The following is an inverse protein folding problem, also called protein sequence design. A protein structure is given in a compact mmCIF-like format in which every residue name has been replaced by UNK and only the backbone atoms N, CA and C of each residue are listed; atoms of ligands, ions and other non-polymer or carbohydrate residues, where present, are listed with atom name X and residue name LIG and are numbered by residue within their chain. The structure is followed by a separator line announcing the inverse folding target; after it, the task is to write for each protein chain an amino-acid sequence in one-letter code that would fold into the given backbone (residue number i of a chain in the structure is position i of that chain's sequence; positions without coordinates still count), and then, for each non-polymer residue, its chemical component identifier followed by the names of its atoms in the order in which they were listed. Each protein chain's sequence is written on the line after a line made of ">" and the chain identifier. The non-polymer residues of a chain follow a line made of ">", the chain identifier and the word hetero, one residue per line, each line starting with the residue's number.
data_IF_548235028031
#
_entry.id   IF_548235028031
#
_cell.length_a   1.000
_cell.length_b   1.000
_cell.length_c   1.000
_cell.angle_alpha   90.00
_cell.angle_beta   90.00
_cell.angle_gamma   90.00
#
_symmetry.space_group_name_H-M   'P 1'
#
loop_
_entity.id
_entity.type
_entity.pdbx_description
1 polymer ?
#
# COMPACT_ATOMS: atom_id res chain seq x y z
N UNK A 1 -34.63 61.75 19.93
CA UNK A 1 -34.42 61.15 19.11
C UNK A 1 -33.70 59.92 19.45
N UNK A 2 -33.78 58.70 19.18
CA UNK A 2 -33.53 57.40 19.40
C UNK A 2 -33.22 56.91 18.48
N UNK A 3 -31.74 56.73 18.00
CA UNK A 3 -31.49 55.88 16.66
C UNK A 3 -31.27 54.35 16.89
N UNK A 4 -32.07 53.86 17.29
CA UNK A 4 -31.75 52.22 17.68
C UNK A 4 -30.89 51.39 16.53
N UNK A 5 -29.98 51.31 16.90
CA UNK A 5 -28.87 50.59 15.69
C UNK A 5 -28.80 48.88 16.39
N UNK A 6 -30.10 48.29 15.63
CA UNK A 6 -29.86 47.40 15.60
C UNK A 6 -28.51 46.10 15.47
N UNK A 7 -26.95 45.95 16.01
CA UNK A 7 -26.03 45.57 15.06
C UNK A 7 -26.76 44.17 15.75
N UNK A 8 -27.28 43.58 14.39
CA UNK A 8 -27.13 42.12 13.63
C UNK A 8 -26.00 41.35 14.17
N UNK A 9 -25.72 41.11 14.72
CA UNK A 9 -24.24 40.17 15.12
C UNK A 9 -24.99 38.50 13.84
N UNK A 10 -24.15 38.98 12.61
CA UNK A 10 -23.85 37.96 11.78
C UNK A 10 -23.42 36.94 12.55
N UNK A 11 -23.58 35.19 12.21
CA UNK A 11 -22.91 34.12 12.67
C UNK A 11 -22.04 34.01 12.31
N UNK A 12 -20.93 34.27 12.53
CA UNK A 12 -19.53 33.45 12.18
C UNK A 12 -19.89 32.10 11.26
N UNK A 13 -20.06 31.95 10.21
CA UNK A 13 -19.86 30.65 9.70
C UNK A 13 -18.29 30.44 10.04
N UNK A 14 -17.98 29.57 11.05
CA UNK A 14 -17.30 28.50 11.23
C UNK A 14 -17.23 27.82 10.24
N UNK A 15 -16.82 27.99 8.68
CA UNK A 15 -16.73 26.72 8.16
C UNK A 15 -15.61 25.82 8.77
N UNK A 16 -16.07 24.54 9.55
CA UNK A 16 -14.93 23.73 9.93
C UNK A 16 -15.10 22.86 8.81
N UNK A 17 -13.94 22.64 8.00
CA UNK A 17 -13.82 21.93 7.01
C UNK A 17 -13.75 20.69 7.82
N UNK A 18 -14.15 19.41 7.15
CA UNK A 18 -13.65 18.06 7.79
C UNK A 18 -12.28 18.23 8.27
N UNK A 19 -11.78 18.28 9.23
CA UNK A 19 -10.36 17.69 9.25
C UNK A 19 -10.09 16.34 9.08
N UNK A 20 -9.70 16.11 8.24
CA UNK A 20 -9.21 14.84 7.73
C UNK A 20 -7.82 14.27 8.58
N UNK A 21 -8.56 13.47 9.32
CA UNK A 21 -7.71 12.94 10.72
C UNK A 21 -6.12 12.36 9.26
N UNK A 22 -5.35 12.48 10.33
CA UNK A 22 -3.80 12.14 9.26
C UNK A 22 -4.12 10.74 9.95
N UNK A 23 -3.45 9.40 9.39
CA UNK A 23 -3.55 8.34 9.99
C UNK A 23 -2.04 8.05 10.70
N UNK A 24 -2.30 7.65 11.81
CA UNK A 24 -0.95 6.94 12.87
C UNK A 24 0.05 6.10 11.99
N UNK A 25 1.55 6.48 12.33
CA UNK A 25 1.96 4.97 11.76
C UNK A 25 1.80 4.19 11.83
N UNK A 26 1.03 3.30 12.94
CA UNK A 26 0.97 2.29 12.69
C UNK A 26 -0.38 1.64 11.94
N UNK A 27 -1.58 2.72 11.70
CA UNK A 27 -2.66 2.39 10.70
C UNK A 27 -1.91 2.02 9.48
N UNK A 28 -1.15 3.59 9.12
CA UNK A 28 -0.38 2.94 7.76
C UNK A 28 0.26 2.23 7.67
N UNK A 29 1.02 1.33 8.12
CA UNK A 29 1.51 -0.01 8.37
C UNK A 29 0.64 -1.15 8.34
N UNK A 30 -0.73 -1.41 9.20
CA UNK A 30 -1.51 -1.51 9.00
C UNK A 30 -2.32 -1.93 7.41
N UNK A 31 -3.09 -0.79 6.92
CA UNK A 31 -3.23 -0.59 6.05
C UNK A 31 -2.38 -1.23 5.04
N UNK A 32 -1.07 -0.87 4.73
CA UNK A 32 0.10 -1.43 3.69
C UNK A 32 -0.32 -2.90 3.73
N UNK A 33 -0.13 -3.65 5.03
CA UNK A 33 -0.33 -5.05 5.59
C UNK A 33 -1.81 -5.75 4.59
N UNK A 34 -2.43 -4.85 4.65
CA UNK A 34 -3.67 -4.98 3.95
C UNK A 34 -4.45 -5.25 2.46
N UNK A 35 -3.35 -4.12 2.36
CA UNK A 35 -3.54 -3.94 0.25
C UNK A 35 -2.34 -5.09 -0.04
N UNK A 36 -1.18 -5.27 0.78
CA UNK A 36 -0.48 -6.85 0.23
C UNK A 36 -1.35 -7.97 0.49
N UNK A 37 -2.17 -8.10 1.41
CA UNK A 37 -2.96 -9.46 1.14
C UNK A 37 -3.99 -9.34 -0.33
N UNK A 38 -4.42 -8.09 -0.67
CA UNK A 38 -5.25 -8.12 -2.07
C UNK A 38 -4.52 -8.26 -2.98
N UNK A 39 -3.02 -7.85 -3.07
CA UNK A 39 -1.88 -8.06 -3.90
C UNK A 39 -1.98 -9.93 -4.11
N UNK A 40 -1.71 -10.14 -3.00
CA UNK A 40 -1.38 -11.75 -3.30
C UNK A 40 -2.44 -12.63 -3.91
N UNK A 41 -3.59 -11.86 -3.38
CA UNK A 41 -5.09 -12.75 -3.82
C UNK A 41 -5.21 -12.47 -5.40
N UNK A 42 -4.97 -10.84 -5.64
CA UNK A 42 -4.27 -10.48 -7.15
C UNK A 42 -3.32 -11.70 -8.33
N UNK A 43 -2.22 -11.73 -7.79
CA UNK A 43 -1.40 -12.40 -7.91
C UNK A 43 -1.15 -13.28 -8.29
N UNK A 44 -2.23 -14.38 -7.88
CA UNK A 44 -2.77 -15.51 -7.66
C UNK A 44 -3.36 -15.78 -8.98
N UNK A 45 -4.92 -14.73 -9.21
CA UNK A 45 -5.35 -14.71 -10.12
C UNK A 45 -4.92 -14.38 -11.70
N UNK A 46 -3.62 -13.52 -11.54
CA UNK A 46 -3.16 -13.21 -12.98
C UNK A 46 -2.03 -14.25 -13.26
N UNK A 47 -1.40 -15.23 -12.18
CA UNK A 47 -1.07 -16.47 -12.55
C UNK A 47 -1.89 -17.65 -12.87
N UNK A 48 -2.92 -17.69 -12.52
CA UNK A 48 -4.06 -18.66 -13.12
C UNK A 48 -4.03 -18.66 -14.56
N UNK A 49 -4.40 -17.19 -14.96
CA UNK A 49 -5.00 -16.59 -16.26
C UNK A 49 -3.92 -16.06 -17.07
N UNK A 50 -2.37 -16.29 -16.71
CA UNK A 50 -1.51 -15.91 -17.41
C UNK A 50 -1.12 -16.50 -18.84
N UNK A 51 -1.06 -15.81 -20.05
CA UNK A 51 -1.10 -16.37 -21.37
C UNK A 51 0.26 -17.22 -21.81
N UNK A 52 1.16 -16.66 -20.98
CA UNK A 52 2.96 -17.06 -21.48
C UNK A 52 3.02 -18.25 -20.27
N UNK A 53 3.75 -18.88 -20.61
CA UNK A 53 4.91 -20.05 -19.25
C UNK A 53 5.43 -18.95 -18.33
N UNK A 54 6.50 -18.51 -18.97
CA UNK A 54 7.37 -17.39 -18.20
C UNK A 54 6.73 -16.37 -17.58
N UNK A 55 5.54 -15.77 -18.13
CA UNK A 55 4.88 -14.82 -16.82
C UNK A 55 4.10 -15.17 -15.55
N UNK A 56 3.82 -16.72 -16.08
CA UNK A 56 3.23 -17.79 -15.05
C UNK A 56 3.89 -17.74 -14.11
N UNK A 57 5.29 -18.10 -14.03
CA UNK A 57 5.89 -18.84 -13.42
C UNK A 57 6.76 -17.82 -12.69
N UNK A 58 6.87 -16.19 -13.04
CA UNK A 58 7.31 -15.58 -12.37
C UNK A 58 6.53 -14.40 -11.30
N UNK A 59 4.96 -14.87 -11.56
CA UNK A 59 4.18 -14.46 -10.93
C UNK A 59 3.86 -15.17 -9.41
N UNK A 60 4.11 -16.34 -9.93
CA UNK A 60 4.45 -17.40 -8.29
C UNK A 60 5.46 -16.98 -7.60
N UNK A 61 6.86 -16.20 -8.60
CA UNK A 61 7.68 -16.32 -7.78
C UNK A 61 7.46 -15.24 -6.57
N UNK A 62 7.00 -14.39 -7.43
CA UNK A 62 6.15 -13.00 -6.94
C UNK A 62 5.64 -13.00 -5.60
N UNK A 63 4.61 -14.20 -6.10
CA UNK A 63 3.50 -14.04 -4.85
C UNK A 63 4.47 -14.46 -3.72
N UNK A 64 5.76 -14.90 -3.41
CA UNK A 64 6.30 -15.60 -2.50
C UNK A 64 6.84 -14.37 -1.76
N UNK A 65 7.13 -13.43 -2.52
CA UNK A 65 8.07 -12.24 -2.12
C UNK A 65 6.87 -11.88 -1.33
N UNK A 66 6.02 -11.01 -1.82
CA UNK A 66 4.51 -10.56 -1.26
C UNK A 66 4.79 -10.90 0.21
N UNK A 67 4.27 -13.11 0.27
CA UNK A 67 4.27 -13.24 1.53
C UNK A 67 4.98 -12.93 2.43
N UNK A 68 6.53 -13.04 2.07
CA UNK A 68 7.11 -12.95 2.93
C UNK A 68 7.73 -11.44 3.67
N UNK A 69 7.38 -10.59 2.23
CA UNK A 69 7.18 -9.06 3.02
C UNK A 69 5.75 -9.20 3.74
N UNK A 70 4.61 -9.02 3.43
CA UNK A 70 4.16 -8.94 4.46
C UNK A 70 3.75 -9.60 5.94
N UNK A 71 4.73 -11.01 5.90
CA UNK A 71 4.72 -10.88 6.68
C UNK A 71 6.37 -10.54 7.91
N UNK A 72 6.87 -9.98 7.32
CA UNK A 72 8.37 -9.34 7.59
C UNK A 72 7.88 -7.68 7.98
N UNK A 73 6.77 -7.12 7.64
CA UNK A 73 6.05 -6.27 7.95
C UNK A 73 5.47 -6.03 9.05
N UNK A 74 4.55 -7.02 9.53
CA UNK A 74 3.89 -7.88 10.39
C UNK A 74 4.85 -7.51 11.57
N UNK A 75 5.88 -8.26 11.66
CA UNK A 75 6.66 -8.63 12.50
C UNK A 75 7.23 -7.59 13.40
N UNK A 76 7.45 -6.67 11.96
CA UNK A 76 8.02 -5.08 12.70
C UNK A 76 7.11 -4.22 12.99
N UNK A 77 6.28 -4.09 12.64
CA UNK A 77 5.10 -3.56 13.04
C UNK A 77 4.60 -3.92 14.85
N UNK A 78 4.68 -5.54 14.55
CA UNK A 78 4.47 -5.82 16.06
C UNK A 78 5.75 -5.88 17.10
N UNK A 79 6.56 -5.65 16.61
CA UNK A 79 7.71 -5.40 17.70
C UNK A 79 7.93 -4.23 18.05
N UNK A 80 7.16 -3.35 17.07
CA UNK A 80 7.32 -1.41 17.70
C UNK A 80 5.69 -1.00 18.67
N UNK A 81 4.79 -1.61 18.29
CA UNK A 81 3.36 -0.92 18.71
C UNK A 81 2.32 -2.27 19.54
N UNK A 82 2.87 -4.01 19.41
CA UNK A 82 2.45 -4.67 20.16
C UNK A 82 1.65 -5.84 19.05
N UNK A 83 1.34 -6.83 19.65
CA UNK A 83 0.54 -8.22 18.95
C UNK A 83 -0.81 -7.45 18.23
N UNK A 84 -0.99 -7.90 17.36
CA UNK A 84 -2.01 -7.77 16.27
C UNK A 84 -3.44 -8.37 17.09
N UNK A 85 -4.62 -8.20 17.13
CA UNK A 85 -5.88 -8.68 17.24
C UNK A 85 -6.02 -9.65 15.67
N UNK A 86 -6.24 -10.71 16.32
CA UNK A 86 -6.96 -11.91 15.53
C UNK A 86 -7.48 -11.59 13.89
N UNK A 87 -8.34 -10.26 14.20
CA UNK A 87 -8.92 -10.25 12.80
C UNK A 87 -8.23 -8.77 12.23
N UNK A 88 -6.91 -8.62 12.68
CA UNK A 88 -6.55 -7.85 12.13
C UNK A 88 -6.42 -7.54 10.28
N UNK A 89 -6.24 -8.30 9.46
CA UNK A 89 -5.84 -8.71 8.27
C UNK A 89 -7.20 -9.05 7.64
N UNK A 90 -7.71 -7.95 6.72
CA UNK A 90 -8.67 -7.72 6.03
C UNK A 90 -8.48 -7.86 4.59
N UNK A 91 -8.79 -8.36 3.57
CA UNK A 91 -7.98 -8.05 1.76
C UNK A 91 -8.64 -6.52 1.53
N UNK A 92 -8.41 -6.25 0.60
CA UNK A 92 -8.26 -5.39 -0.35
C UNK A 92 -8.37 -5.27 -1.53
N UNK A 93 -9.15 -5.11 -2.26
CA UNK A 93 -9.30 -5.53 -3.83
C UNK A 93 -8.39 -4.62 -4.45
N UNK A 94 -7.36 -5.71 -5.41
CA UNK A 94 -6.64 -4.80 -6.38
C UNK A 94 -7.21 -5.40 -7.98
N UNK A 95 -7.81 -4.55 -7.86
CA UNK A 95 -8.27 -4.19 -9.73
C UNK A 95 -7.63 -4.21 -11.26
N UNK A 96 -6.11 -4.50 -11.24
CA UNK A 96 -4.96 -4.65 -11.71
C UNK A 96 -5.72 -5.99 -12.86
N UNK A 97 -5.27 -5.84 -14.21
CA UNK A 97 -5.84 -6.92 -15.38
C UNK A 97 -4.84 -7.24 -15.94
N UNK A 98 -3.70 -6.97 -15.70
CA UNK A 98 -2.40 -7.90 -16.41
C UNK A 98 -1.20 -7.74 -15.25
N UNK A 99 -0.21 -8.36 -15.42
CA UNK A 99 0.95 -8.40 -14.91
C UNK A 99 1.67 -7.44 -14.79
N UNK A 100 2.19 -6.26 -15.89
CA UNK A 100 2.02 -4.85 -15.95
C UNK A 100 1.83 -4.07 -15.28
N UNK A 101 0.20 -3.68 -15.26
CA UNK A 101 -0.38 -3.06 -14.61
C UNK A 101 0.21 -3.12 -13.10
N UNK A 102 -0.29 -4.74 -12.70
CA UNK A 102 0.16 -4.96 -11.66
C UNK A 102 1.35 -4.93 -10.71
N UNK A 103 2.63 -4.98 -11.55
CA UNK A 103 3.39 -4.00 -11.00
C UNK A 103 3.59 -3.03 -10.65
N UNK A 104 3.02 -2.25 -11.78
CA UNK A 104 3.27 -0.87 -11.82
C UNK A 104 2.63 0.05 -10.39
N UNK A 105 1.51 -0.59 -10.25
CA UNK A 105 0.27 -0.36 -8.71
C UNK A 105 1.44 -0.66 -7.69
N UNK A 106 1.59 -1.88 -7.63
CA UNK A 106 2.47 -2.54 -6.49
C UNK A 106 3.90 -1.57 -6.31
N UNK A 107 4.23 -0.80 -7.28
CA UNK A 107 5.71 -0.12 -7.48
C UNK A 107 5.11 1.23 -6.76
N UNK A 108 4.04 1.84 -7.04
CA UNK A 108 3.49 3.79 -6.83
C UNK A 108 2.88 3.35 -5.54
N UNK A 109 1.79 2.28 -5.38
CA UNK A 109 1.67 2.04 -3.73
C UNK A 109 2.62 2.10 -2.56
N UNK A 110 3.62 0.89 -2.89
CA UNK A 110 4.64 1.00 -2.08
C UNK A 110 6.19 1.91 -1.55
N UNK A 111 6.17 3.01 -2.91
CA UNK A 111 7.04 3.99 -3.09
C UNK A 111 5.90 5.52 -2.32
N UNK A 112 4.65 5.40 -1.80
CA UNK A 112 3.83 6.22 -1.63
C UNK A 112 3.67 6.00 0.06
N UNK A 113 3.76 4.37 0.12
CA UNK A 113 4.46 4.36 1.56
C UNK A 113 5.29 4.55 2.16
N UNK A 114 6.44 4.78 1.74
CA UNK A 114 7.63 4.50 2.01
C UNK A 114 7.69 6.05 2.40
N UNK A 115 7.58 6.87 1.26
CA UNK A 115 7.97 8.14 1.59
C UNK A 115 7.07 8.77 2.31
N UNK A 116 5.87 8.13 2.85
CA UNK A 116 4.84 8.70 3.82
C UNK A 116 5.21 8.62 5.78
N UNK A 117 6.24 7.56 5.24
CA UNK A 117 6.91 7.12 6.91
C UNK A 117 7.88 8.70 7.63
N UNK A 118 8.06 8.72 8.19
CA UNK A 118 8.36 9.59 9.51
C UNK A 118 9.79 9.44 9.71
N UNK A 119 10.31 10.24 9.72
CA UNK A 119 12.31 9.85 10.25
C UNK A 119 12.13 9.91 11.76
N UNK A 120 11.98 8.53 11.68
CA UNK A 120 12.33 8.01 13.01
C UNK A 120 13.42 6.20 13.17
N UNK A 121 14.00 6.63 14.22
CA UNK A 121 15.31 5.40 13.99
C UNK A 121 14.36 3.99 14.59
N UNK A 122 13.12 4.35 15.24
CA UNK A 122 12.19 3.26 15.46
C UNK A 122 11.58 2.25 14.13
N UNK A 123 11.48 2.95 13.23
CA UNK A 123 11.06 2.64 12.03
C UNK A 123 11.95 2.07 10.79
N UNK A 124 13.66 2.22 11.36
CA UNK A 124 14.58 1.74 10.79
C UNK A 124 14.17 0.30 10.08
N UNK A 125 13.97 -0.93 11.00
CA UNK A 125 13.42 -2.24 10.35
C UNK A 125 12.07 -2.35 9.30
N UNK A 126 10.81 -1.56 9.55
CA UNK A 126 10.14 -1.27 8.53
C UNK A 126 10.23 -0.62 7.20
N UNK A 127 11.61 0.27 7.15
CA UNK A 127 12.30 0.95 6.13
C UNK A 127 12.66 -0.15 5.17
N UNK A 128 13.72 -0.69 6.10
CA UNK A 128 14.97 -2.11 5.52
C UNK A 128 13.93 -2.94 4.77
N UNK A 129 12.77 -3.28 5.25
CA UNK A 129 11.74 -4.51 4.72
C UNK A 129 11.32 -3.65 3.39
N UNK A 130 10.59 -2.47 3.47
CA UNK A 130 10.24 -1.56 1.84
C UNK A 130 11.71 -1.78 1.29
N UNK A 131 12.68 -1.28 1.54
CA UNK A 131 13.68 -0.90 0.30
C UNK A 131 13.85 -2.40 -0.69
N UNK A 132 14.37 -3.53 0.64
CA UNK A 132 14.68 -4.71 -0.17
C UNK A 132 13.30 -4.94 -1.17
N UNK A 133 11.98 -5.03 -0.59
CA UNK A 133 10.85 -4.93 -1.52
C UNK A 133 10.84 -4.22 -2.66
N UNK A 134 10.97 -3.03 -2.48
CA UNK A 134 11.40 -2.04 -3.98
C UNK A 134 12.32 -2.67 -4.55
N UNK A 135 13.60 -2.86 -4.26
CA UNK A 135 14.73 -3.91 -4.98
C UNK A 135 13.92 -4.71 -5.73
N UNK A 136 12.72 -5.88 -5.35
CA UNK A 136 12.17 -6.92 -6.19
C UNK A 136 11.12 -6.27 -6.68
N UNK A 137 10.76 -5.29 -6.45
CA UNK A 137 9.32 -4.48 -7.64
C UNK A 137 10.65 -4.26 -8.71
N UNK A 138 11.76 -3.73 -8.54
CA UNK A 138 12.22 -3.32 -9.86
C UNK A 138 12.66 -4.72 -10.69
N UNK A 139 13.45 -5.59 -10.34
CA UNK A 139 13.53 -6.98 -11.09
C UNK A 139 12.45 -7.71 -11.54
N UNK A 140 11.11 -7.81 -10.83
CA UNK A 140 9.95 -8.32 -11.32
C UNK A 140 9.23 -6.96 -12.62
N UNK A 141 9.53 -5.88 -12.27
CA UNK A 141 8.58 -4.79 -13.29
C UNK A 141 9.61 -4.99 -14.67
N UNK A 142 11.07 -5.41 -14.71
CA UNK A 142 11.86 -5.20 -15.90
C UNK A 142 11.47 -6.96 -16.05
N UNK A 143 11.68 -8.49 -15.35
CA UNK A 143 11.02 -9.23 -15.96
C UNK A 143 9.85 -9.70 -16.36
N UNK A 144 8.69 -8.91 -15.83
CA UNK A 144 7.59 -8.99 -16.75
C UNK A 144 7.54 -8.20 -18.01
N UNK A 145 7.99 -6.95 -17.83
CA UNK A 145 8.43 -6.18 -19.37
C UNK A 145 9.18 -7.28 -20.09
N UNK A 146 9.79 -8.34 -19.95
CA UNK A 146 10.71 -8.77 -21.35
C UNK A 146 9.82 -10.32 -21.53
N UNK A 147 8.64 -10.46 -20.39
CA UNK A 147 7.78 -11.39 -20.68
C UNK A 147 6.24 -11.19 -22.25
N UNK A 148 6.67 -9.53 -21.78
CA UNK A 148 5.81 -8.78 -22.78
C UNK A 148 5.75 -8.21 -24.03
N UNK A 149 6.84 -8.98 -24.34
CA UNK A 149 7.41 -8.30 -25.88
C UNK A 149 6.06 -9.22 -27.06
N UNK A 150 5.18 -8.76 -27.13
CA UNK A 150 4.40 -8.41 -28.29
C UNK A 150 5.17 -9.16 -29.59
N UNK A 151 5.62 -9.77 -29.48
CA UNK A 151 7.04 -9.26 -31.03
C UNK A 151 6.59 -10.61 -32.37
N UNK A 152 5.40 -11.19 -31.50
CA UNK A 152 5.27 -12.55 -32.97
C UNK A 152 3.60 -13.32 -32.66
#
# INVERSE_FOLDING_TARGET
>A
MISNEILLSRPKFTSSQPQVEELSTEQKIVNFINIIGGWKTKCKNLHWSAPKKNIHIYLDEFLDILSDYQDGLAEEAMGIYGRFQPNVLKGVECESLNAIDFIMEVKNVTFNFYTSLPEDTTLAGVKSECETFIHNIHKYHYLFNLCDIHLY
#
